data_IF_986311988830
#
_entry.id   IF_986311988830
#
_cell.length_a   1.000
_cell.length_b   1.000
_cell.length_c   1.000
_cell.angle_alpha   90.00
_cell.angle_beta   90.00
_cell.angle_gamma   90.00
#
_symmetry.space_group_name_H-M   'P 1'
#
loop_
_entity.id
_entity.type
_entity.pdbx_description
1 polymer ?
#
# COMPACT_ATOMS: atom_id res chain seq x y z
N UNK A 1 1.19 12.25 10.69
CA UNK A 1 1.87 12.23 9.70
C UNK A 1 3.37 12.05 9.61
N UNK A 2 3.96 11.00 8.31
CA UNK A 2 5.29 10.35 8.33
C UNK A 2 5.62 10.52 7.10
N UNK A 3 6.76 11.14 7.19
CA UNK A 3 7.75 10.85 6.35
C UNK A 3 7.42 9.96 5.14
N UNK A 4 7.70 10.26 4.04
CA UNK A 4 7.47 8.96 2.74
C UNK A 4 9.10 8.09 3.05
N UNK A 5 9.98 9.05 3.27
CA UNK A 5 11.31 8.09 2.94
C UNK A 5 11.63 7.41 4.25
N UNK A 6 11.10 7.38 5.49
CA UNK A 6 10.93 6.96 6.43
C UNK A 6 10.44 5.52 6.39
N UNK A 7 9.38 5.80 5.42
CA UNK A 7 8.44 4.18 5.98
C UNK A 7 8.69 3.76 4.38
N UNK A 8 9.53 4.40 3.45
CA UNK A 8 10.55 3.02 2.56
C UNK A 8 11.36 2.88 2.72
N UNK A 9 12.45 3.35 3.93
CA UNK A 9 13.62 2.30 4.39
C UNK A 9 12.72 1.46 5.39
N UNK A 10 12.40 1.77 6.03
CA UNK A 10 11.13 0.59 6.70
C UNK A 10 11.02 -0.66 5.92
N UNK A 11 10.41 -0.42 5.29
CA UNK A 11 9.48 -1.54 4.47
C UNK A 11 10.56 -2.08 3.73
N UNK A 12 11.49 -1.54 3.56
CA UNK A 12 12.82 -1.78 2.18
C UNK A 12 13.22 -3.37 2.35
N UNK A 13 13.28 -4.26 2.96
CA UNK A 13 13.97 -5.37 3.50
C UNK A 13 12.60 -6.29 3.20
N UNK A 14 11.59 -6.34 3.32
CA UNK A 14 10.16 -7.16 3.04
C UNK A 14 10.25 -6.52 1.97
N UNK A 15 10.05 -6.04 1.62
CA UNK A 15 9.85 -5.62 0.10
C UNK A 15 10.76 -5.96 -1.00
N UNK A 16 12.30 -6.09 -0.58
CA UNK A 16 13.11 -6.89 -1.32
C UNK A 16 12.30 -8.37 -1.05
N UNK A 17 12.14 -9.59 -0.26
CA UNK A 17 12.02 -10.61 -0.12
C UNK A 17 10.47 -10.77 -1.02
N UNK A 18 9.77 -9.85 -1.03
CA UNK A 18 8.26 -10.27 -1.71
C UNK A 18 8.37 -9.92 -3.20
N UNK A 19 9.88 -9.16 -3.79
CA UNK A 19 9.68 -9.24 -4.92
C UNK A 19 10.62 -10.11 -5.56
N UNK A 20 11.70 -10.76 -4.43
CA UNK A 20 12.17 -12.48 -4.60
C UNK A 20 11.02 -13.40 -5.45
N UNK A 21 10.37 -13.28 -3.72
CA UNK A 21 9.65 -14.54 -4.26
C UNK A 21 8.72 -14.22 -5.42
N UNK A 22 8.16 -13.10 -5.97
CA UNK A 22 7.09 -12.40 -7.33
C UNK A 22 7.86 -13.69 -8.50
N UNK A 23 9.49 -12.83 -8.49
CA UNK A 23 10.28 -13.10 -9.86
C UNK A 23 10.38 -15.01 -9.92
N UNK A 24 10.28 -15.44 -9.07
CA UNK A 24 10.61 -16.98 -8.68
C UNK A 24 9.70 -17.57 -8.62
N UNK A 25 8.49 -17.11 -8.90
CA UNK A 25 7.34 -17.90 -8.34
C UNK A 25 6.23 -17.68 -9.44
N UNK A 26 6.53 -17.03 -10.57
CA UNK A 26 4.87 -16.11 -11.09
C UNK A 26 4.23 -15.05 -10.39
N UNK A 27 4.33 -15.06 -8.83
CA UNK A 27 3.56 -13.95 -8.41
C UNK A 27 3.12 -12.80 -8.47
N UNK A 28 1.74 -12.34 -8.80
CA UNK A 28 1.74 -10.55 -8.95
C UNK A 28 2.16 -10.08 -7.57
N UNK A 29 2.44 -9.10 -7.69
CA UNK A 29 2.99 -8.23 -6.32
C UNK A 29 2.52 -6.94 -6.50
N UNK A 30 1.14 -6.72 -5.79
CA UNK A 30 0.42 -5.54 -5.52
C UNK A 30 0.97 -4.71 -3.90
N UNK A 31 1.54 -3.60 -4.31
CA UNK A 31 1.92 -2.48 -3.69
C UNK A 31 1.04 -1.70 -3.45
N UNK A 32 -0.06 -1.42 -2.00
CA UNK A 32 -0.59 -0.59 -1.97
C UNK A 32 0.05 1.14 -1.21
N UNK A 33 1.24 0.72 -1.00
CA UNK A 33 1.63 2.11 -0.22
C UNK A 33 1.70 3.56 -1.25
N UNK A 34 1.93 3.81 -2.72
CA UNK A 34 1.71 4.73 -3.54
C UNK A 34 0.11 5.48 -3.31
N UNK A 35 -0.57 4.77 -2.64
CA UNK A 35 -2.29 5.11 -2.94
C UNK A 35 -2.49 5.43 -1.34
N UNK A 36 -1.51 4.67 -0.20
CA UNK A 36 -1.55 5.30 1.04
C UNK A 36 -0.62 6.57 1.41
N UNK A 37 0.20 6.74 0.25
CA UNK A 37 1.18 7.91 0.80
C UNK A 37 0.88 8.80 -0.84
N UNK A 38 0.54 9.27 -1.56
CA UNK A 38 0.18 10.12 -2.11
C UNK A 38 1.07 11.64 -2.55
N UNK A 39 0.95 11.83 -1.52
CA UNK A 39 1.40 13.40 -1.28
C UNK A 39 2.66 13.66 -1.40
N UNK A 40 3.69 12.90 -2.09
CA UNK A 40 4.94 12.57 -2.59
C UNK A 40 6.13 12.95 -1.31
N UNK A 41 5.69 13.30 -0.41
CA UNK A 41 6.51 14.13 0.68
C UNK A 41 6.24 13.25 1.96
N UNK A 42 4.84 13.31 2.35
CA UNK A 42 4.35 12.58 3.65
C UNK A 42 3.18 11.53 3.39
N UNK A 43 3.53 10.31 4.05
CA UNK A 43 2.24 9.98 4.55
C UNK A 43 1.32 10.63 5.22
N UNK A 44 0.01 10.57 5.24
CA UNK A 44 -1.37 11.06 5.98
C UNK A 44 -1.72 10.23 6.72
N UNK A 45 -2.41 10.07 8.00
CA UNK A 45 -3.67 9.47 8.64
C UNK A 45 -4.58 9.44 8.43
N UNK A 46 -4.69 10.56 7.06
CA UNK A 46 -6.36 11.48 6.87
C UNK A 46 -6.22 11.83 5.42
N UNK A 47 -7.51 11.38 4.84
CA UNK A 47 -7.45 11.65 3.46
C UNK A 47 -9.06 12.67 3.00
N UNK A 48 -9.08 14.16 2.90
CA UNK A 48 -10.29 14.12 2.36
C UNK A 48 -11.67 14.31 4.11
N UNK A 49 -10.74 14.87 4.75
CA UNK A 49 -11.52 14.70 6.39
C UNK A 49 -11.98 13.06 6.65
N UNK A 50 -11.27 12.25 6.35
CA UNK A 50 -11.84 10.84 6.61
C UNK A 50 -10.24 10.15 6.94
N UNK A 51 -9.95 9.19 8.84
CA UNK A 51 -8.83 8.77 8.43
C UNK A 51 -9.11 7.26 8.00
N UNK A 52 -7.85 7.27 7.33
CA UNK A 52 -7.68 5.64 6.67
C UNK A 52 -7.18 4.68 7.55
N UNK A 53 -6.71 5.01 8.83
CA UNK A 53 -6.15 3.81 10.04
C UNK A 53 -7.15 4.28 11.14
N UNK A 54 -7.31 2.56 12.27
CA UNK A 54 -7.50 2.53 13.14
C UNK A 54 -6.35 2.99 14.19
N UNK A 55 -4.95 2.84 13.65
CA UNK A 55 -4.13 2.85 14.72
C UNK A 55 -2.64 2.72 13.88
N UNK A 56 -1.62 2.82 14.46
CA UNK A 56 -0.75 2.94 13.56
C UNK A 56 -0.16 2.12 12.67
N UNK A 57 -1.40 1.14 12.63
CA UNK A 57 -0.51 -0.20 11.05
C UNK A 57 -1.85 -0.82 10.24
N UNK A 58 -3.15 -0.75 10.87
CA UNK A 58 -4.58 -1.04 10.73
C UNK A 58 -5.19 -0.43 10.21
N UNK A 59 -5.60 -0.29 9.03
CA UNK A 59 -6.68 0.54 7.84
C UNK A 59 -7.99 0.35 8.59
N UNK A 60 -8.67 1.29 8.60
CA UNK A 60 -9.70 1.84 8.59
C UNK A 60 -10.69 1.44 7.63
N UNK A 61 -12.09 1.80 7.55
CA UNK A 61 -13.20 1.21 6.40
C UNK A 61 -12.87 2.10 4.99
N UNK A 62 -12.65 3.37 5.74
CA UNK A 62 -11.78 4.54 4.30
C UNK A 62 -10.97 4.00 4.06
N UNK A 63 -9.53 3.69 5.04
CA UNK A 63 -8.82 3.32 3.77
C UNK A 63 -8.89 1.87 3.51
N UNK A 64 -9.74 1.50 3.38
CA UNK A 64 -9.91 -0.18 2.54
C UNK A 64 -10.40 0.23 1.19
N UNK A 65 -11.80 1.67 1.49
CA UNK A 65 -12.26 1.75 0.62
C UNK A 65 -11.42 2.19 -0.74
N UNK A 66 -10.47 3.39 -0.12
CA UNK A 66 -9.21 3.58 -0.86
C UNK A 66 -8.51 2.93 -1.70
N UNK A 67 -8.24 1.53 -1.30
CA UNK A 67 -7.62 0.41 -1.71
C UNK A 67 -8.43 -0.56 -2.62
N UNK A 68 -9.25 -0.83 -2.44
CA UNK A 68 -10.42 -2.35 -2.87
C UNK A 68 -10.38 -2.11 -4.29
N UNK A 69 -10.61 -0.76 -5.06
CA UNK A 69 -10.64 -0.45 -6.47
C UNK A 69 -9.22 -0.85 -7.00
N UNK A 70 -7.95 -0.50 -6.41
CA UNK A 70 -7.25 -0.76 -7.26
C UNK A 70 -6.71 -2.18 -7.28
N UNK A 71 -7.12 -2.57 -5.80
CA UNK A 71 -6.24 -4.63 -5.50
C UNK A 71 -7.68 -5.16 -6.82
N UNK A 72 -8.75 -4.64 -6.45
CA UNK A 72 -10.16 -5.32 -7.88
C UNK A 72 -9.30 -4.92 -9.16
N UNK A 73 -8.32 -4.19 -10.33
CA UNK A 73 -7.98 -4.41 -10.90
C UNK A 73 -6.77 -4.97 -10.90
N UNK A 74 -6.28 -5.37 -9.78
CA UNK A 74 -5.10 -6.24 -10.11
C UNK A 74 -5.62 -7.54 -10.36
N UNK A 75 -6.61 -7.84 -9.54
CA UNK A 75 -7.64 -9.21 -9.75
C UNK A 75 -7.74 -9.93 -11.24
N UNK A 76 -8.31 -8.64 -11.84
CA UNK A 76 -9.07 -8.53 -13.08
C UNK A 76 -7.74 -8.97 -14.31
N UNK A 77 -6.51 -8.51 -13.76
CA UNK A 77 -5.14 -9.11 -14.60
C UNK A 77 -4.61 -10.40 -14.47
N UNK A 78 -4.76 -10.88 -13.46
CA UNK A 78 -4.43 -12.41 -12.95
C UNK A 78 -5.69 -13.31 -13.13
N UNK A 79 -6.96 -12.95 -12.95
CA UNK A 79 -8.32 -14.19 -13.41
C UNK A 79 -8.89 -14.15 -15.09
N UNK A 80 -8.20 -13.50 -15.73
CA UNK A 80 -8.37 -13.38 -17.57
C UNK A 80 -8.38 -14.99 -18.10
#
# INVERSE_FOLDING_TARGET
REPIEFQKELRAPVMGSYKELANNTGATLWDPFPLLCSDGKYCYSEKDGRYLYTDQHHLSSNGNLLLVGSFLETLKTIWK
#
